data_IF_192187954499
#
_entry.id   IF_192187954499
#
_cell.length_a   1.000
_cell.length_b   1.000
_cell.length_c   1.000
_cell.angle_alpha   90.00
_cell.angle_beta   90.00
_cell.angle_gamma   90.00
#
_symmetry.space_group_name_H-M   'P 1'
#
loop_
_entity.id
_entity.type
_entity.pdbx_description
1 polymer ?
#
# COMPACT_ATOMS: atom_id res chain seq x y z
N UNK A 1 -14.52 0.77 -42.52
CA UNK A 1 -13.40 0.22 -43.18
C UNK A 1 -12.10 0.10 -41.92
N UNK A 2 -11.81 -0.85 -41.62
CA UNK A 2 -10.78 -0.88 -41.09
C UNK A 2 -9.62 -1.12 -41.54
N UNK A 3 -8.95 -0.06 -41.67
CA UNK A 3 -7.19 -0.51 -42.62
C UNK A 3 -5.86 -0.78 -41.65
N UNK A 4 -5.84 -2.11 -41.76
CA UNK A 4 -4.94 -2.94 -41.36
C UNK A 4 -3.44 -2.68 -41.54
N UNK A 5 -3.33 -2.05 -40.93
CA UNK A 5 -1.34 -1.67 -41.56
C UNK A 5 -0.68 -2.95 -41.10
N UNK A 6 0.03 -3.06 -42.04
CA UNK A 6 0.99 -4.80 -41.66
C UNK A 6 2.18 -4.14 -40.75
N UNK A 7 2.49 -4.83 -39.87
CA UNK A 7 3.68 -4.86 -38.99
C UNK A 7 4.86 -5.24 -40.03
N UNK A 8 6.05 -4.30 -39.93
CA UNK A 8 6.97 -4.46 -40.18
C UNK A 8 8.17 -5.51 -39.31
N UNK A 9 7.66 -5.71 -38.52
CA UNK A 9 8.87 -6.24 -37.14
C UNK A 9 8.22 -7.01 -36.30
N UNK A 10 7.85 -8.53 -36.46
CA UNK A 10 7.62 -9.30 -35.52
C UNK A 10 7.98 -9.34 -34.14
N UNK A 11 8.56 -8.70 -33.42
CA UNK A 11 9.13 -9.18 -32.50
C UNK A 11 8.91 -7.91 -31.52
N UNK A 12 8.35 -7.33 -31.48
CA UNK A 12 7.91 -5.99 -30.31
C UNK A 12 6.03 -6.54 -30.34
N UNK A 13 6.14 -6.89 -28.62
CA UNK A 13 4.88 -7.02 -27.96
C UNK A 13 3.56 -5.38 -28.47
N UNK A 14 2.49 -5.54 -29.00
CA UNK A 14 1.65 -5.03 -28.59
C UNK A 14 1.62 -4.27 -27.72
N UNK A 15 2.16 -4.56 -26.29
CA UNK A 15 2.13 -3.47 -24.96
C UNK A 15 3.13 -2.67 -25.03
N UNK A 16 4.27 -2.35 -25.52
CA UNK A 16 4.84 -1.54 -25.82
C UNK A 16 4.76 -0.33 -27.08
N UNK A 17 4.37 -1.14 -28.42
CA UNK A 17 3.65 0.18 -28.86
C UNK A 17 2.30 0.82 -28.55
N UNK A 18 1.51 0.16 -27.64
CA UNK A 18 0.36 1.17 -27.13
C UNK A 18 0.97 2.06 -25.71
N UNK A 19 2.08 1.74 -25.11
CA UNK A 19 2.91 2.94 -24.46
C UNK A 19 3.25 3.84 -25.14
N UNK A 20 4.17 3.40 -26.43
CA UNK A 20 4.56 4.56 -27.35
C UNK A 20 3.21 5.32 -27.73
N UNK A 21 2.24 4.76 -27.85
CA UNK A 21 0.75 6.08 -28.43
C UNK A 21 0.88 6.76 -27.51
N UNK A 22 0.57 5.85 -26.33
CA UNK A 22 0.54 6.97 -24.92
C UNK A 22 1.09 7.55 -23.99
N UNK A 23 2.01 8.42 -24.28
CA UNK A 23 2.77 9.32 -23.68
C UNK A 23 1.76 10.45 -23.06
N UNK A 24 2.06 9.91 -21.82
CA UNK A 24 0.85 11.11 -20.89
C UNK A 24 1.31 12.41 -20.91
N UNK A 25 0.46 13.15 -21.86
CA UNK A 25 0.92 14.26 -22.64
C UNK A 25 -0.19 15.25 -20.69
N UNK A 26 0.29 15.78 -20.06
CA UNK A 26 -0.51 16.62 -19.32
C UNK A 26 -1.33 17.64 -19.89
N UNK A 27 -2.05 17.50 -20.68
CA UNK A 27 -3.01 18.71 -21.17
C UNK A 27 -3.33 19.39 -20.24
N UNK A 28 -3.42 21.00 -20.34
CA UNK A 28 -4.17 21.98 -20.02
C UNK A 28 -5.61 21.57 -19.36
N UNK A 29 -6.42 20.35 -19.91
CA UNK A 29 -8.07 19.95 -19.85
C UNK A 29 -7.80 19.09 -18.22
N UNK A 30 -6.51 18.74 -18.21
CA UNK A 30 -6.17 17.78 -17.07
C UNK A 30 -6.02 18.38 -15.99
N UNK A 31 -4.98 19.46 -15.81
CA UNK A 31 -4.85 20.50 -14.71
C UNK A 31 -5.70 21.28 -14.45
N UNK A 32 -6.77 21.41 -15.88
CA UNK A 32 -8.26 22.30 -14.86
C UNK A 32 -8.99 21.26 -14.41
N UNK A 33 -9.16 19.99 -14.73
CA UNK A 33 -9.69 19.17 -13.96
C UNK A 33 -9.16 18.94 -12.63
N UNK A 34 -8.00 18.94 -12.14
CA UNK A 34 -7.52 18.65 -10.93
C UNK A 34 -7.57 19.85 -10.44
N UNK A 35 -7.14 21.01 -11.14
CA UNK A 35 -7.71 22.45 -9.74
C UNK A 35 -9.28 22.57 -9.84
N UNK A 36 -10.17 22.05 -10.60
CA UNK A 36 -11.52 22.08 -10.34
C UNK A 36 -12.10 20.91 -9.30
N UNK A 37 -11.34 19.77 -8.74
CA UNK A 37 -11.56 19.17 -7.75
C UNK A 37 -10.75 19.26 -6.56
N UNK A 38 -10.07 20.49 -6.50
CA UNK A 38 -9.47 21.23 -4.81
C UNK A 38 -10.34 21.98 -4.34
N UNK A 39 -11.01 22.50 -5.53
CA UNK A 39 -11.81 23.89 -5.30
C UNK A 39 -13.58 23.33 -5.09
N UNK A 40 -13.71 23.08 -3.63
CA UNK A 40 -14.73 22.93 -2.62
C UNK A 40 -14.70 21.84 -1.51
N UNK A 41 -14.17 22.52 -0.11
CA UNK A 41 -15.11 22.39 1.08
C UNK A 41 -15.25 23.96 1.84
N UNK A 42 -16.47 24.16 1.79
CA UNK A 42 -16.96 25.10 2.95
C UNK A 42 -16.84 24.33 4.06
N UNK A 43 -16.20 24.54 5.04
CA UNK A 43 -15.68 24.37 6.36
C UNK A 43 -14.08 25.11 6.83
N UNK A 44 -14.01 26.59 6.44
CA UNK A 44 -12.75 27.17 7.58
C UNK A 44 -12.79 27.23 8.38
N UNK A 45 -11.45 26.57 9.84
CA UNK A 45 -11.82 27.57 10.98
C UNK A 45 -12.47 26.92 11.63
N UNK A 46 -11.45 26.22 13.09
CA UNK A 46 -11.73 26.38 14.35
C UNK A 46 -10.42 26.00 15.15
N UNK A 47 -9.98 26.58 16.06
CA UNK A 47 -8.27 26.06 17.10
C UNK A 47 -8.48 25.15 17.96
N UNK A 48 -7.99 24.89 18.79
CA UNK A 48 -7.51 23.54 19.69
C UNK A 48 -8.99 23.46 20.59
N UNK A 49 -10.04 22.84 20.76
CA UNK A 49 -10.50 22.17 22.28
C UNK A 49 -9.77 21.00 22.55
N UNK A 50 -9.03 20.22 23.56
CA UNK A 50 -9.30 19.22 24.03
C UNK A 50 -10.80 18.94 24.89
N UNK A 51 -11.50 17.90 24.78
CA UNK A 51 -11.66 16.92 25.63
C UNK A 51 -12.31 15.92 25.14
N UNK A 52 -12.82 14.82 25.94
CA UNK A 52 -13.03 13.45 25.90
C UNK A 52 -14.23 13.21 25.20
N UNK A 53 -14.54 11.90 24.64
CA UNK A 53 -15.92 11.24 24.31
C UNK A 53 -15.59 10.96 22.86
N UNK A 54 -15.04 11.13 21.69
CA UNK A 54 -14.97 10.84 20.70
C UNK A 54 -15.02 9.40 20.61
N UNK A 55 -16.21 8.64 19.71
CA UNK A 55 -16.02 7.41 19.32
C UNK A 55 -15.04 7.38 18.49
N UNK A 56 -14.43 5.97 18.97
CA UNK A 56 -13.23 5.23 17.58
C UNK A 56 -13.58 5.46 17.07
N UNK A 57 -12.90 5.76 16.01
CA UNK A 57 -12.41 5.78 14.29
C UNK A 57 -11.05 5.51 13.82
N UNK A 58 -11.44 4.42 13.05
CA UNK A 58 -10.08 3.49 12.22
C UNK A 58 -9.78 4.10 11.48
N UNK A 59 -10.51 5.03 10.88
CA UNK A 59 -9.81 6.64 9.82
C UNK A 59 -9.07 7.20 10.50
N UNK A 60 -9.63 7.43 11.88
CA UNK A 60 -9.05 9.10 12.29
C UNK A 60 -7.45 8.21 12.86
N UNK A 61 -7.29 7.57 13.49
CA UNK A 61 -6.38 6.28 13.95
C UNK A 61 -5.73 6.47 12.50
N UNK A 62 -5.95 5.70 11.52
CA UNK A 62 -5.41 5.31 10.24
C UNK A 62 -4.16 6.74 9.76
N UNK A 63 -5.26 7.99 9.79
CA UNK A 63 -4.40 8.96 9.45
C UNK A 63 -3.69 9.90 10.50
N UNK A 64 -3.72 9.65 11.30
CA UNK A 64 -2.98 10.25 12.61
C UNK A 64 -1.45 8.87 12.39
N UNK A 65 -1.28 8.01 11.89
CA UNK A 65 -0.12 7.15 11.69
C UNK A 65 0.88 7.72 10.68
N UNK A 66 -0.50 7.98 9.65
CA UNK A 66 0.27 8.65 8.43
C UNK A 66 1.21 9.79 8.68
N UNK A 67 0.80 10.51 9.64
CA UNK A 67 1.80 11.76 9.79
C UNK A 67 3.24 11.73 10.25
N UNK A 68 3.57 10.08 9.98
CA UNK A 68 4.73 10.20 10.51
C UNK A 68 5.61 9.75 9.41
N UNK A 69 6.98 10.34 9.15
CA UNK A 69 7.35 10.62 7.43
C UNK A 69 7.94 9.55 7.00
N UNK A 70 8.17 8.10 7.85
CA UNK A 70 8.97 6.96 7.11
C UNK A 70 7.72 5.74 7.03
N UNK A 71 6.39 5.99 7.83
CA UNK A 71 5.63 4.86 7.73
C UNK A 71 4.65 4.41 6.77
N UNK A 72 4.82 3.33 6.01
CA UNK A 72 3.88 2.34 4.73
C UNK A 72 2.83 2.49 5.10
N UNK A 73 1.91 2.67 4.41
CA UNK A 73 0.32 2.56 4.05
C UNK A 73 -0.15 1.58 5.16
N UNK A 74 0.79 0.12 4.47
CA UNK A 74 0.63 -0.83 5.46
C UNK A 74 0.42 -1.01 6.74
N UNK A 75 1.75 -0.19 7.32
CA UNK A 75 1.92 -0.67 8.06
C UNK A 75 0.75 0.15 9.22
N UNK A 76 0.59 1.98 8.53
CA UNK A 76 -0.22 2.41 9.12
C UNK A 76 -1.46 1.73 9.48
N UNK A 77 -1.91 1.12 8.58
CA UNK A 77 -3.18 0.23 8.40
C UNK A 77 -2.96 -0.50 9.90
N UNK A 78 -2.07 -1.41 9.56
CA UNK A 78 -1.90 -2.64 11.01
C UNK A 78 -1.69 -2.01 12.51
N UNK A 79 -1.04 -0.33 12.55
CA UNK A 79 -1.52 0.14 13.76
C UNK A 79 -2.85 0.60 13.93
N UNK A 80 -3.50 0.79 12.83
CA UNK A 80 -4.76 1.21 13.66
C UNK A 80 -5.73 0.22 14.11
N UNK A 81 -5.88 -1.08 13.24
CA UNK A 81 -5.88 -1.96 13.13
C UNK A 81 -5.67 -2.75 14.90
N UNK A 82 -4.46 -2.93 15.06
CA UNK A 82 -4.02 -3.11 16.41
C UNK A 82 -4.83 -1.82 17.64
N UNK A 83 -4.83 -0.56 17.15
CA UNK A 83 -5.76 0.13 18.32
C UNK A 83 -7.43 -0.51 18.27
N UNK A 84 -7.97 -0.72 16.94
CA UNK A 84 -9.33 -1.64 17.14
C UNK A 84 -9.23 -2.83 18.25
N UNK A 85 -8.23 -3.46 17.75
CA UNK A 85 -8.17 -4.86 19.24
C UNK A 85 -8.10 -4.33 20.65
N UNK A 86 -7.04 -3.15 20.86
CA UNK A 86 -7.17 -2.31 21.93
C UNK A 86 -8.88 -1.68 22.49
N UNK A 87 -9.20 -1.21 22.17
CA UNK A 87 -10.33 -0.48 22.10
C UNK A 87 -11.69 -1.34 22.07
N UNK A 88 -11.78 -3.05 21.85
CA UNK A 88 -12.71 -3.86 21.96
C UNK A 88 -12.89 -4.28 23.01
N UNK A 89 -13.81 -4.02 23.31
CA UNK A 89 -14.89 -5.17 24.24
C UNK A 89 -15.30 -6.77 23.90
N UNK A 90 -14.59 -7.08 22.74
CA UNK A 90 -15.30 -7.86 22.57
C UNK A 90 -14.49 -8.98 23.50
N UNK A 91 -15.47 -10.69 23.52
CA UNK A 91 -14.98 -11.97 24.82
C UNK A 91 -14.86 -12.99 23.91
N UNK A 92 -14.95 -12.81 22.55
CA UNK A 92 -14.73 -14.14 21.64
C UNK A 92 -14.05 -13.64 20.55
N UNK A 93 -12.97 -14.32 20.13
CA UNK A 93 -12.39 -14.51 18.84
C UNK A 93 -13.36 -14.29 17.68
N UNK A 94 -14.16 -15.05 17.60
CA UNK A 94 -15.31 -14.33 16.33
C UNK A 94 -16.01 -13.23 16.43
N UNK A 95 -16.28 -12.55 17.37
CA UNK A 95 -16.59 -10.97 17.65
C UNK A 95 -15.62 -10.29 17.10
N UNK A 96 -14.38 -10.85 17.82
CA UNK A 96 -12.99 -9.82 17.70
C UNK A 96 -12.47 -9.41 16.03
N UNK A 97 -12.75 -10.83 15.66
CA UNK A 97 -12.60 -10.60 13.81
C UNK A 97 -13.82 -10.22 12.94
N UNK A 98 -15.03 -10.39 13.59
CA UNK A 98 -15.91 -9.36 12.97
C UNK A 98 -15.43 -8.23 12.79
N UNK A 99 -15.01 -7.55 14.06
CA UNK A 99 -15.30 -5.99 14.06
C UNK A 99 -13.54 -5.49 13.64
N UNK A 100 -12.90 -6.06 13.50
CA UNK A 100 -11.68 -6.19 12.57
C UNK A 100 -11.88 -5.98 11.18
N UNK A 101 -12.63 -7.83 10.76
CA UNK A 101 -13.25 -7.41 9.52
C UNK A 101 -13.49 -6.06 8.77
N UNK A 102 -15.20 -5.47 9.89
CA UNK A 102 -15.50 -4.29 9.59
C UNK A 102 -14.48 -3.00 9.79
N UNK A 103 -13.77 -2.89 10.07
CA UNK A 103 -13.22 -2.12 10.80
C UNK A 103 -11.96 -1.67 9.17
N UNK A 104 -11.05 -3.48 8.62
CA UNK A 104 -10.75 -3.40 7.82
C UNK A 104 -11.43 -3.01 6.40
N UNK A 105 -12.31 -3.38 6.17
CA UNK A 105 -12.99 -3.12 5.01
C UNK A 105 -13.81 -1.67 5.40
N UNK A 106 -13.69 -1.41 6.11
CA UNK A 106 -13.96 0.70 6.60
C UNK A 106 -12.82 1.28 5.48
N UNK A 107 -11.32 0.86 5.86
CA UNK A 107 -10.19 1.25 5.90
C UNK A 107 -9.95 0.99 3.56
N UNK A 108 -10.12 0.07 3.81
CA UNK A 108 -10.08 -0.19 1.83
C UNK A 108 -11.02 0.21 1.05
N UNK A 109 -12.76 0.66 1.58
CA UNK A 109 -13.46 1.84 0.90
C UNK A 109 -13.01 2.78 1.02
N UNK A 110 -12.35 3.01 2.21
CA UNK A 110 -12.15 5.14 2.25
C UNK A 110 -10.76 4.85 1.25
N UNK A 111 -9.59 4.00 0.96
CA UNK A 111 -8.74 4.58 -0.29
C UNK A 111 -8.81 2.87 -0.96
N UNK A 112 -9.55 2.75 -2.06
CA UNK A 112 -9.72 1.61 -3.10
C UNK A 112 -8.58 1.82 -3.88
N UNK A 113 -7.86 2.79 -4.34
CA UNK A 113 -6.23 2.74 -4.99
C UNK A 113 -5.02 1.81 -4.56
N UNK A 114 -5.30 2.26 -2.90
CA UNK A 114 -3.79 1.50 -2.40
C UNK A 114 -3.77 0.16 -1.85
N UNK A 115 -3.31 -0.62 -3.23
CA UNK A 115 -2.75 -1.93 -3.08
C UNK A 115 -2.03 -2.11 -1.27
N UNK A 116 -0.96 -1.39 -0.96
CA UNK A 116 -0.08 -1.79 0.05
C UNK A 116 -1.00 -1.70 1.16
N UNK A 117 -2.29 -0.50 0.83
CA UNK A 117 -3.18 -0.55 2.35
C UNK A 117 -4.29 -1.90 2.51
N UNK A 118 -4.41 -2.08 1.28
CA UNK A 118 -5.53 -3.63 1.49
C UNK A 118 -4.68 -4.61 1.76
N UNK A 119 -3.80 -4.97 1.12
CA UNK A 119 -2.48 -5.89 1.17
C UNK A 119 -2.29 -6.01 2.84
N UNK A 120 -1.98 -4.58 3.48
CA UNK A 120 -1.64 -4.86 4.61
C UNK A 120 -2.77 -5.18 6.25
N UNK A 121 -4.18 -5.05 5.38
CA UNK A 121 -5.39 -4.98 6.25
C UNK A 121 -5.63 -6.97 5.95
N UNK A 122 -5.41 -7.54 4.59
CA UNK A 122 -5.56 -8.73 4.38
C UNK A 122 -4.65 -10.28 5.04
N UNK A 123 -3.49 -9.42 4.74
CA UNK A 123 -2.05 -9.90 5.85
C UNK A 123 -2.56 -10.29 7.69
N UNK A 124 -2.78 -8.89 7.72
CA UNK A 124 -3.34 -9.29 9.08
C UNK A 124 -4.15 -9.43 9.98
N UNK A 125 -5.67 -9.44 9.25
CA UNK A 125 -6.77 -10.54 9.26
C UNK A 125 -6.49 -11.88 9.22
N UNK A 126 -5.15 -12.49 8.18
CA UNK A 126 -4.97 -13.80 7.92
C UNK A 126 -4.32 -14.14 9.11
N UNK A 127 -3.48 -13.05 9.60
CA UNK A 127 -2.88 -13.28 10.69
C UNK A 127 -3.11 -13.49 11.74
N UNK A 128 -4.56 -12.74 12.09
CA UNK A 128 -5.34 -12.80 13.50
C UNK A 128 -6.58 -14.24 13.66
N UNK A 129 -6.84 -14.28 12.48
CA UNK A 129 -7.90 -15.56 12.25
C UNK A 129 -6.81 -16.86 12.14
N UNK A 130 -5.51 -17.13 12.40
CA UNK A 130 -4.97 -17.86 12.21
C UNK A 130 -4.14 -17.80 13.52
N UNK A 131 -3.36 -17.27 14.35
CA UNK A 131 -3.49 -17.35 15.69
C UNK A 131 -4.61 -17.58 16.36
N UNK A 132 -5.44 -17.11 16.35
CA UNK A 132 -6.70 -17.10 17.00
C UNK A 132 -7.24 -18.82 17.33
N UNK A 133 -6.80 -19.48 16.36
CA UNK A 133 -7.14 -21.17 16.39
C UNK A 133 -6.24 -21.43 17.30
N UNK A 134 -5.39 -20.85 17.55
CA UNK A 134 -4.50 -21.48 17.57
C UNK A 134 -3.91 -21.70 19.66
N UNK A 135 -4.06 -20.79 20.13
CA UNK A 135 -4.26 -20.71 21.63
C UNK A 135 -5.25 -21.06 22.79
N UNK A 136 -4.92 -22.15 23.80
CA UNK A 136 -5.50 -22.84 24.33
C UNK A 136 -5.86 -21.71 25.72
N UNK A 137 -5.33 -20.37 25.45
CA UNK A 137 -5.06 -18.98 26.40
C UNK A 137 -6.04 -18.58 26.73
N UNK A 138 -6.15 -17.50 27.65
CA UNK A 138 -6.90 -16.86 28.07
C UNK A 138 -6.52 -15.67 27.04
N UNK A 139 -8.75 -15.26 26.86
CA UNK A 139 -8.83 -14.02 25.34
C UNK A 139 -7.93 -12.97 25.61
N UNK A 140 -7.66 -12.48 26.51
CA UNK A 140 -7.24 -11.16 26.98
C UNK A 140 -5.83 -11.04 26.89
N UNK A 141 -5.21 -11.89 26.58
CA UNK A 141 -3.50 -12.72 27.06
C UNK A 141 -3.18 -12.33 25.39
N UNK A 142 -4.48 -13.12 24.61
CA UNK A 142 -4.25 -13.42 23.69
C UNK A 142 -4.46 -12.10 22.57
N UNK A 143 -4.99 -11.14 22.85
CA UNK A 143 -5.32 -9.91 22.64
C UNK A 143 -3.94 -9.25 22.67
N UNK A 144 -3.79 -8.99 23.90
CA UNK A 144 -2.20 -8.40 24.00
C UNK A 144 -0.78 -8.70 23.28
N UNK A 145 -1.18 -10.32 23.19
CA UNK A 145 -0.03 -10.47 22.11
C UNK A 145 -0.43 -10.07 20.80
N UNK A 146 -1.21 -9.85 20.14
CA UNK A 146 -1.46 -9.30 18.97
C UNK A 146 -1.03 -8.30 18.76
N UNK A 147 -1.49 -7.16 19.84
CA UNK A 147 -0.90 -5.79 19.71
C UNK A 147 0.53 -5.81 19.74
N UNK A 148 1.28 -6.95 20.54
CA UNK A 148 2.60 -6.35 21.44
C UNK A 148 3.53 -6.79 19.62
N UNK A 149 2.90 -7.88 18.46
CA UNK A 149 3.14 -8.26 17.75
C UNK A 149 3.07 -7.41 16.45
N UNK A 150 1.83 -6.43 16.44
CA UNK A 150 1.53 -5.81 15.48
C UNK A 150 2.42 -4.07 15.60
N UNK A 151 2.61 -4.04 17.14
CA UNK A 151 3.64 -2.79 16.95
C UNK A 151 5.10 -2.95 16.78
N UNK A 152 5.67 -4.42 16.82
CA UNK A 152 7.11 -4.85 17.17
C UNK A 152 7.19 -4.65 15.28
N UNK A 153 5.87 -5.30 14.64
CA UNK A 153 6.36 -5.61 13.63
C UNK A 153 5.86 -4.25 12.66
N UNK A 154 5.30 -3.50 13.13
CA UNK A 154 5.43 -1.94 12.59
C UNK A 154 6.91 -0.96 12.78
N UNK A 155 7.58 -1.46 14.05
CA UNK A 155 9.10 -0.83 14.41
C UNK A 155 10.08 -1.36 13.28
N UNK A 156 10.19 -2.83 12.86
CA UNK A 156 10.90 -3.64 11.81
C UNK A 156 10.72 -3.09 10.92
N UNK A 157 9.93 -3.15 10.44
CA UNK A 157 9.62 -2.09 8.70
C UNK A 157 9.70 -0.92 8.74
N UNK A 158 9.83 0.24 9.81
CA UNK A 158 10.21 1.37 9.34
C UNK A 158 11.70 1.94 9.36
N UNK A 159 12.20 0.43 10.61
CA UNK A 159 13.88 0.75 10.51
C UNK A 159 14.29 0.28 9.24
N UNK A 160 13.75 -0.82 8.79
CA UNK A 160 13.71 -1.69 6.68
C UNK A 160 13.82 -0.11 6.19
N UNK A 161 12.65 0.30 6.28
CA UNK A 161 12.25 1.61 5.44
C UNK A 161 13.16 3.19 5.47
N UNK A 162 13.92 3.19 6.49
CA UNK A 162 15.52 3.86 6.74
C UNK A 162 16.53 3.38 6.04
N UNK A 163 16.72 2.10 5.98
CA UNK A 163 18.13 1.56 5.50
C UNK A 163 17.82 1.09 4.39
N UNK A 164 17.02 0.41 3.47
CA UNK A 164 16.35 0.35 2.42
C UNK A 164 15.71 1.17 1.06
N UNK A 165 16.29 1.16 0.04
CA UNK A 165 15.73 2.41 -0.66
C UNK A 165 14.29 1.60 -0.89
N UNK A 166 12.84 2.20 -1.17
CA UNK A 166 12.13 1.84 -1.12
C UNK A 166 11.21 2.35 -2.24
N UNK A 167 11.29 3.33 -3.06
CA UNK A 167 10.73 4.38 -3.68
C UNK A 167 11.89 4.68 -4.90
N UNK A 168 11.21 5.06 -5.87
CA UNK A 168 12.02 5.44 -7.45
C UNK A 168 13.06 6.82 -6.59
N UNK A 169 12.49 6.98 -6.22
CA UNK A 169 13.29 8.63 -5.88
C UNK A 169 14.73 8.37 -4.55
N UNK A 170 14.89 6.67 -4.23
CA UNK A 170 15.65 6.27 -3.17
C UNK A 170 16.48 5.41 -4.26
N UNK A 171 16.44 5.55 -5.38
CA UNK A 171 17.57 4.63 -6.38
C UNK A 171 18.29 5.90 -6.97
N UNK A 172 19.35 5.61 -7.11
CA UNK A 172 20.63 6.26 -8.03
C UNK A 172 19.83 6.64 -9.71
N UNK A 173 20.03 7.54 -10.32
CA UNK A 173 19.44 8.03 -11.94
C UNK A 173 20.44 6.93 -12.29
N UNK A 174 19.68 6.52 -13.59
CA UNK A 174 19.72 5.54 -14.28
C UNK A 174 21.22 5.94 -15.23
N UNK A 175 21.95 5.16 -15.34
CA UNK A 175 23.26 5.18 -16.06
C UNK A 175 23.29 5.52 -17.35
N UNK A 176 22.25 5.49 -17.92
CA UNK A 176 21.44 5.85 -19.32
C UNK A 176 20.92 7.18 -19.63
N UNK A 177 21.11 7.96 -20.12
CA UNK A 177 19.95 9.20 -20.34
C UNK A 177 19.36 8.42 -21.48
N UNK A 178 17.73 8.71 -21.74
CA UNK A 178 17.56 7.68 -22.58
C UNK A 178 16.80 9.24 -23.55
N UNK A 179 17.24 8.95 -24.93
CA UNK A 179 17.57 10.12 -25.96
C UNK A 179 15.74 10.35 -26.19
N UNK A 180 15.85 11.36 -25.92
CA UNK A 180 14.71 12.42 -25.80
C UNK A 180 14.46 12.79 -28.19
N UNK A 181 13.55 11.71 -27.93
CA UNK A 181 13.26 12.22 -29.78
C UNK A 181 12.48 13.80 -29.71
N UNK A 182 12.42 14.60 -28.65
CA UNK A 182 11.26 15.69 -29.02
C UNK A 182 12.44 16.67 -28.18
N UNK A 183 12.25 18.26 -27.89
CA UNK A 183 12.91 19.13 -28.10
C UNK A 183 12.14 19.27 -26.38
N UNK A 184 12.67 19.19 -25.55
CA UNK A 184 12.60 19.19 -23.84
C UNK A 184 12.46 21.00 -23.87
N UNK A 185 11.25 21.45 -23.11
CA UNK A 185 11.68 22.93 -22.95
C UNK A 185 12.46 22.95 -21.52
N UNK A 186 13.76 24.58 -21.58
CA UNK A 186 14.71 24.16 -20.45
C UNK A 186 14.02 24.56 -19.04
N UNK A 187 12.83 24.18 -18.85
CA UNK A 187 11.64 24.58 -17.72
C UNK A 187 11.54 23.12 -17.36
N UNK A 188 11.69 22.46 -17.89
CA UNK A 188 11.21 20.70 -17.71
C UNK A 188 12.31 19.95 -16.93
N UNK A 189 12.73 19.37 -16.00
CA UNK A 189 13.47 18.44 -15.09
C UNK A 189 12.58 17.50 -15.36
N UNK A 190 13.79 16.43 -16.47
CA UNK A 190 13.30 14.83 -16.94
C UNK A 190 13.68 14.31 -15.97
N UNK A 191 12.97 13.18 -15.58
CA UNK A 191 13.43 12.78 -14.30
C UNK A 191 14.42 11.33 -15.31
N UNK A 192 15.74 11.01 -15.40
CA UNK A 192 16.40 10.60 -16.00
C UNK A 192 16.56 8.95 -15.70
N UNK A 193 15.47 8.26 -14.99
CA UNK A 193 15.31 6.77 -15.25
C UNK A 193 13.70 7.19 -14.15
N UNK A 194 12.23 6.45 -14.62
CA UNK A 194 11.73 5.48 -14.01
C UNK A 194 11.87 4.36 -13.56
N UNK A 195 12.69 3.04 -12.92
CA UNK A 195 13.04 2.22 -12.86
C UNK A 195 11.56 1.55 -13.64
N UNK A 196 10.93 0.97 -14.19
CA UNK A 196 10.02 0.49 -14.54
C UNK A 196 9.43 -0.50 -13.75
N UNK A 197 8.15 -0.78 -13.26
CA UNK A 197 7.89 -1.32 -12.65
C UNK A 197 7.34 -3.02 -12.88
N UNK A 198 7.84 -3.87 -12.85
CA UNK A 198 7.06 -5.18 -13.57
C UNK A 198 5.87 -5.52 -13.08
N UNK A 199 4.91 -5.71 -14.02
CA UNK A 199 3.41 -6.04 -13.32
C UNK A 199 3.35 -7.36 -12.74
N UNK A 200 2.63 -7.51 -11.70
CA UNK A 200 2.70 -8.64 -10.86
C UNK A 200 2.20 -9.41 -11.59
N UNK A 201 1.44 -9.64 -12.38
CA UNK A 201 1.07 -11.21 -13.39
C UNK A 201 2.56 -11.47 -14.37
N UNK A 202 3.50 -10.96 -14.22
CA UNK A 202 5.08 -11.34 -14.74
C UNK A 202 5.72 -12.15 -13.52
N UNK A 203 5.22 -11.75 -12.44
CA UNK A 203 6.08 -12.15 -11.08
C UNK A 203 5.76 -13.70 -11.18
N UNK A 204 6.13 -14.71 -11.88
CA UNK A 204 5.76 -16.42 -11.68
C UNK A 204 6.78 -16.79 -10.52
N UNK A 205 7.70 -16.41 -10.39
CA UNK A 205 9.02 -17.15 -9.29
C UNK A 205 9.73 -16.07 -8.49
N UNK A 206 9.71 -17.05 -7.06
CA UNK A 206 11.08 -16.52 -6.71
C UNK A 206 11.90 -16.78 -6.13
N UNK A 207 13.39 -16.82 -6.40
CA UNK A 207 14.28 -17.26 -6.01
C UNK A 207 14.69 -16.96 -4.30
N UNK A 208 14.33 -17.66 -3.48
CA UNK A 208 14.95 -17.67 -2.15
C UNK A 208 15.74 -18.88 -1.72
N UNK A 209 16.25 -18.38 -0.45
CA UNK A 209 16.97 -19.64 0.52
C UNK A 209 16.55 -21.12 0.57
N UNK A 210 14.90 -20.79 0.96
CA UNK A 210 14.24 -22.22 0.74
C UNK A 210 13.87 -22.69 -0.92
N UNK A 211 14.29 -22.11 -2.09
CA UNK A 211 14.37 -22.47 -3.36
C UNK A 211 13.44 -21.90 -4.18
N UNK A 212 13.12 -22.15 -5.06
CA UNK A 212 12.41 -21.95 -5.72
C UNK A 212 10.84 -21.39 -5.65
N UNK A 213 9.91 -20.80 -5.43
CA UNK A 213 9.07 -20.84 -4.33
C UNK A 213 7.78 -19.65 -5.61
N UNK A 214 6.89 -19.51 -5.88
CA UNK A 214 5.76 -18.70 -6.42
C UNK A 214 5.39 -17.94 -5.34
N UNK A 215 4.81 -16.77 -5.75
CA UNK A 215 4.58 -15.79 -4.95
C UNK A 215 3.68 -15.95 -3.87
N UNK A 216 2.71 -17.20 -4.07
CA UNK A 216 1.62 -17.51 -3.29
C UNK A 216 2.15 -18.24 -2.38
N UNK A 217 3.41 -19.29 -2.17
CA UNK A 217 3.90 -20.15 -1.50
C UNK A 217 5.11 -19.45 -0.71
N UNK A 218 5.17 -18.07 -1.27
CA UNK A 218 6.67 -17.26 -0.18
C UNK A 218 5.23 -16.25 0.86
N UNK A 219 4.06 -16.43 0.53
CA UNK A 219 3.54 -16.06 1.12
C UNK A 219 3.03 -17.04 2.60
N UNK A 220 2.61 -18.13 2.37
CA UNK A 220 2.43 -19.54 3.01
C UNK A 220 3.57 -19.41 4.28
N UNK A 221 4.98 -19.33 3.83
CA UNK A 221 5.86 -19.38 4.46
C UNK A 221 6.36 -18.40 5.22
N UNK A 222 6.06 -16.97 4.82
CA UNK A 222 6.04 -16.39 5.69
C UNK A 222 4.71 -15.72 6.56
N UNK A 223 3.70 -16.36 6.62
CA UNK A 223 2.75 -16.82 7.27
C UNK A 223 3.21 -17.25 8.46
N UNK A 224 4.28 -18.41 8.27
CA UNK A 224 4.77 -19.50 9.06
C UNK A 224 5.79 -19.17 9.90
N UNK A 225 6.59 -18.30 8.99
CA UNK A 225 7.84 -17.72 10.56
C UNK A 225 7.31 -16.82 11.55
N UNK A 226 5.96 -16.46 11.45
CA UNK A 226 5.58 -15.43 12.33
C UNK A 226 4.45 -16.12 13.08
N UNK A 227 3.71 -17.00 12.91
CA UNK A 227 3.13 -17.80 14.15
C UNK A 227 3.71 -18.29 14.87
#
# INVERSE_FOLDING_TARGET
MAETFPNPNPKISAYYQTRAAHHAVVTGDWLAQAQAAIGRHPDDLLPPSADSGKPFSVIDEFNNWRKQPNLSKAVAAIRALASVIRSSEATTAMELEMELKKASDSLKSWDTTSISLTSGCDLFLFYVTRTSALEYEEFNLAKSRLIERAEKFGEISCKFARLCPLDQKDMAPALRPIPSSVPIPSKVEVETCAWDYTPPQYLTLLFTDLGVLTPSVVSDELIQLYL
#
